data_IF_960762943858
#
_entry.id   IF_960762943858
#
_cell.length_a   1.000
_cell.length_b   1.000
_cell.length_c   1.000
_cell.angle_alpha   90.00
_cell.angle_beta   90.00
_cell.angle_gamma   90.00
#
_symmetry.space_group_name_H-M   'P 1'
#
loop_
_entity.id
_entity.type
_entity.pdbx_description
1 polymer ?
#
# COMPACT_ATOMS: atom_id res chain seq x y z
N UNK A 1 7.21 -6.42 -16.57
CA UNK A 1 6.99 -4.79 -16.12
C UNK A 1 8.31 -4.42 -16.23
N UNK A 2 8.85 -4.23 -17.23
CA UNK A 2 10.52 -3.46 -17.00
C UNK A 2 9.52 -1.81 -16.51
N UNK A 3 10.50 -1.42 -15.56
CA UNK A 3 9.98 -0.25 -15.20
C UNK A 3 11.03 0.71 -15.67
N UNK A 4 11.16 0.97 -17.10
CA UNK A 4 11.99 1.45 -18.06
C UNK A 4 10.94 2.43 -18.66
N UNK A 5 11.86 3.51 -18.06
CA UNK A 5 11.49 5.19 -18.14
C UNK A 5 10.65 5.37 -20.03
N UNK A 6 9.56 5.71 -19.96
CA UNK A 6 8.82 6.00 -21.13
C UNK A 6 9.90 7.07 -21.59
N UNK A 7 10.20 6.99 -23.38
CA UNK A 7 11.01 7.98 -24.18
C UNK A 7 10.21 9.23 -24.27
N UNK A 8 11.09 10.49 -23.46
CA UNK A 8 10.00 11.62 -23.83
C UNK A 8 10.50 12.97 -22.92
N UNK A 9 10.68 12.16 -21.46
CA UNK A 9 10.59 13.60 -20.64
C UNK A 9 12.39 13.82 -20.12
N UNK A 10 12.91 14.94 -19.85
CA UNK A 10 14.33 15.03 -19.63
C UNK A 10 14.81 14.58 -18.43
N UNK A 11 15.61 13.86 -18.21
CA UNK A 11 16.32 13.95 -17.11
C UNK A 11 16.28 13.20 -15.82
N UNK A 12 14.84 12.71 -15.57
CA UNK A 12 14.32 12.93 -14.29
C UNK A 12 15.26 11.71 -13.33
N UNK A 13 15.61 12.35 -12.12
CA UNK A 13 16.41 11.88 -10.72
C UNK A 13 14.95 10.25 -11.09
N UNK A 14 16.05 8.80 -10.79
CA UNK A 14 15.50 8.11 -10.42
C UNK A 14 16.27 7.88 -9.27
N UNK A 15 14.86 6.90 -8.27
CA UNK A 15 15.14 6.47 -7.31
C UNK A 15 16.44 6.09 -6.78
N UNK A 16 17.24 5.53 -7.73
CA UNK A 16 18.03 4.26 -7.65
C UNK A 16 19.57 5.10 -8.40
N UNK A 17 18.66 6.29 -9.58
CA UNK A 17 20.44 7.00 -9.75
C UNK A 17 20.71 6.19 -10.88
N UNK A 18 21.55 6.40 -11.50
CA UNK A 18 22.40 5.98 -12.47
C UNK A 18 23.47 4.47 -11.89
N UNK A 19 22.99 3.82 -12.62
CA UNK A 19 24.32 2.23 -12.37
C UNK A 19 23.27 0.99 -11.27
N UNK A 20 21.78 1.31 -11.36
CA UNK A 20 21.57 0.07 -10.40
C UNK A 20 20.22 -0.44 -11.57
N UNK A 21 20.06 -1.64 -11.74
CA UNK A 21 19.12 -2.21 -12.44
C UNK A 21 18.06 -3.09 -11.91
N UNK A 22 16.84 -2.98 -11.96
CA UNK A 22 16.05 -3.71 -10.98
C UNK A 22 15.18 -4.59 -12.06
N UNK A 23 14.98 -5.93 -11.62
CA UNK A 23 13.92 -6.83 -12.35
C UNK A 23 13.24 -7.65 -11.63
N UNK A 24 11.77 -7.73 -11.90
CA UNK A 24 10.99 -8.51 -11.38
C UNK A 24 10.26 -9.45 -12.62
N UNK A 25 10.64 -10.98 -12.08
CA UNK A 25 10.35 -11.78 -12.49
C UNK A 25 9.35 -13.17 -11.38
N UNK A 26 8.19 -13.23 -11.78
CA UNK A 26 7.21 -14.04 -10.89
C UNK A 26 7.14 -13.63 -9.60
N UNK A 27 7.23 -11.96 -9.61
CA UNK A 27 7.07 -11.49 -8.33
C UNK A 27 8.36 -11.22 -7.91
N UNK A 28 9.37 -12.13 -8.07
CA UNK A 28 10.64 -11.74 -7.23
C UNK A 28 11.84 -10.61 -7.69
N UNK A 29 11.87 -9.94 -6.93
CA UNK A 29 12.95 -8.70 -7.68
C UNK A 29 14.22 -9.02 -6.93
N UNK A 30 14.92 -8.56 -7.93
CA UNK A 30 16.41 -8.63 -8.52
C UNK A 30 17.66 -7.05 -8.33
N UNK A 31 18.08 -7.16 -7.75
CA UNK A 31 19.07 -5.57 -7.76
C UNK A 31 20.48 -5.73 -8.24
N UNK A 32 20.29 -5.88 -9.46
CA UNK A 32 21.78 -5.42 -10.08
C UNK A 32 22.76 -4.50 -10.19
N UNK A 33 24.07 -4.01 -9.24
CA UNK A 33 24.59 -3.05 -9.50
C UNK A 33 25.56 -3.02 -10.64
N UNK A 34 25.65 -2.16 -11.56
CA UNK A 34 26.71 -1.39 -12.45
C UNK A 34 27.72 -0.77 -11.95
N UNK A 35 28.98 -1.00 -12.27
CA UNK A 35 30.14 -0.59 -11.39
C UNK A 35 30.38 1.23 -11.55
N UNK A 36 29.23 1.65 -12.05
CA UNK A 36 28.76 3.15 -11.96
C UNK A 36 27.92 3.53 -10.89
N UNK A 37 27.49 2.83 -10.28
CA UNK A 37 26.32 2.97 -8.81
C UNK A 37 27.03 3.92 -7.88
N UNK A 38 25.99 4.85 -7.56
CA UNK A 38 26.13 5.96 -6.39
C UNK A 38 26.08 4.52 -4.98
N UNK A 39 26.70 5.07 -3.67
CA UNK A 39 26.87 4.53 -2.77
C UNK A 39 24.80 4.79 -2.36
N UNK A 40 24.52 5.59 -2.41
CA UNK A 40 23.31 6.01 -2.37
C UNK A 40 22.01 4.69 -2.97
N UNK A 41 22.38 4.43 -4.16
CA UNK A 41 22.27 3.38 -5.03
C UNK A 41 22.37 2.09 -4.73
N UNK A 42 23.48 1.39 -4.15
CA UNK A 42 23.74 0.87 -3.86
C UNK A 42 23.29 0.05 -2.67
N UNK A 43 22.82 1.16 -1.65
CA UNK A 43 21.98 0.81 -0.71
C UNK A 43 20.76 0.72 -0.78
N UNK A 44 19.77 1.49 -1.44
CA UNK A 44 18.49 1.32 -2.05
C UNK A 44 17.96 0.33 -3.31
N UNK A 45 19.73 -0.35 -3.50
CA UNK A 45 19.16 -1.32 -4.41
C UNK A 45 19.68 -2.33 -3.77
N UNK A 46 20.14 -3.00 -2.08
CA UNK A 46 19.98 -3.94 -1.06
C UNK A 46 18.69 -3.65 -0.53
N UNK A 47 18.07 -3.19 -0.26
CA UNK A 47 16.63 -3.22 0.47
C UNK A 47 15.65 -3.43 -0.82
N UNK A 48 15.61 -3.68 -1.94
CA UNK A 48 14.65 -4.05 -2.57
C UNK A 48 15.11 -5.38 -3.23
N UNK A 49 16.65 -5.58 -3.31
CA UNK A 49 17.69 -7.03 -3.53
C UNK A 49 16.59 -7.75 -2.85
N UNK A 50 16.02 -9.06 -3.85
CA UNK A 50 15.43 -10.54 -3.15
C UNK A 50 13.82 -10.01 -2.47
N UNK A 51 13.57 -9.03 -2.92
CA UNK A 51 12.06 -9.08 -2.01
C UNK A 51 11.08 -9.73 -2.62
N UNK A 52 9.52 -10.23 -2.25
CA UNK A 52 8.56 -10.28 -2.80
C UNK A 52 7.84 -8.90 -3.20
N UNK A 53 7.41 -8.87 -5.01
CA UNK A 53 6.67 -7.40 -5.19
C UNK A 53 5.08 -8.20 -4.99
N UNK A 54 4.62 -7.70 -4.18
CA UNK A 54 2.99 -7.39 -4.08
C UNK A 54 2.15 -7.15 -5.26
N UNK A 55 2.36 -8.14 -6.65
CA UNK A 55 1.78 -8.04 -8.00
C UNK A 55 -0.24 -7.34 -7.76
N UNK A 56 -0.02 -6.78 -8.64
CA UNK A 56 -1.18 -6.41 -9.06
C UNK A 56 -1.90 -5.42 -7.73
N UNK A 57 -1.26 -5.50 -6.56
CA UNK A 57 -1.64 -4.70 -5.33
C UNK A 57 -1.36 -2.94 -5.15
N UNK A 58 -0.97 -2.25 -6.24
CA UNK A 58 -0.70 -1.43 -5.74
C UNK A 58 -1.72 -0.04 -6.39
N UNK A 59 -1.38 1.77 -5.51
CA UNK A 59 -2.92 2.06 -5.50
C UNK A 59 -2.26 3.79 -4.99
N UNK A 60 -3.03 4.23 -6.05
CA UNK A 60 -2.32 6.11 -6.02
C UNK A 60 -3.03 6.52 -4.79
N UNK A 61 -2.66 7.29 -3.76
CA UNK A 61 -3.17 7.86 -2.52
C UNK A 61 -2.65 9.06 -2.06
N UNK A 62 -3.43 10.03 -2.40
CA UNK A 62 -3.30 11.45 -1.90
C UNK A 62 -2.04 11.64 -2.90
N UNK A 63 -1.95 11.24 -4.07
CA UNK A 63 -1.10 11.91 -5.65
C UNK A 63 0.15 10.92 -5.05
N UNK A 64 0.56 9.67 -4.45
CA UNK A 64 1.36 9.12 -4.30
C UNK A 64 1.27 7.97 -4.90
N UNK A 65 1.91 6.82 -5.75
CA UNK A 65 2.05 5.67 -6.46
C UNK A 65 2.68 4.77 -5.25
N UNK A 66 1.86 4.13 -4.33
CA UNK A 66 2.28 3.51 -3.77
C UNK A 66 2.46 1.64 -4.19
N UNK A 67 3.70 1.48 -3.91
CA UNK A 67 4.09 -0.24 -4.57
C UNK A 67 4.58 -1.06 -2.90
N UNK A 68 4.13 -2.19 -3.00
CA UNK A 68 4.58 -3.16 -1.49
C UNK A 68 5.46 -4.49 -1.87
N UNK A 69 6.03 -4.51 -1.20
CA UNK A 69 6.84 -5.71 -1.44
C UNK A 69 7.94 -6.32 -0.24
N UNK A 70 7.44 -7.45 0.44
CA UNK A 70 7.64 -8.40 1.43
C UNK A 70 9.28 -8.78 1.48
N UNK A 71 9.85 -9.08 2.54
CA UNK A 71 11.16 -9.90 2.75
C UNK A 71 11.00 -10.45 4.08
N UNK A 72 11.05 -11.63 3.89
CA UNK A 72 10.82 -12.75 5.11
C UNK A 72 12.20 -12.68 6.07
N UNK A 73 13.15 -12.01 5.69
CA UNK A 73 14.37 -11.98 6.11
C UNK A 73 14.27 -10.82 7.34
N UNK A 74 15.32 -10.71 8.44
CA UNK A 74 15.74 -9.21 9.01
C UNK A 74 16.00 -8.14 8.52
N UNK A 75 15.65 -7.08 8.42
CA UNK A 75 16.11 -5.94 8.19
C UNK A 75 17.10 -5.35 8.77
N UNK A 76 18.22 -5.79 9.91
CA UNK A 76 19.24 -5.42 9.90
C UNK A 76 20.32 -5.30 9.19
N UNK A 77 21.14 -6.34 8.39
CA UNK A 77 21.77 -6.31 7.23
C UNK A 77 21.94 -4.73 6.35
N UNK A 78 20.50 -4.87 5.81
CA UNK A 78 19.92 -4.31 5.01
C UNK A 78 19.90 -2.41 5.74
N UNK A 79 19.45 -1.83 6.96
CA UNK A 79 19.70 -1.04 7.76
C UNK A 79 20.98 -0.54 7.93
N UNK A 80 21.94 -1.91 8.54
CA UNK A 80 23.24 -1.19 8.70
C UNK A 80 24.09 -0.73 7.66
N UNK A 81 23.35 -1.03 6.41
CA UNK A 81 23.82 -0.38 4.90
C UNK A 81 23.51 0.88 5.24
N UNK A 82 21.85 1.31 5.34
CA UNK A 82 21.27 2.95 5.24
C UNK A 82 21.96 3.22 6.02
N UNK A 83 22.94 2.86 7.22
CA UNK A 83 22.78 3.98 8.43
C UNK A 83 22.05 4.29 9.19
N UNK A 84 20.81 3.33 9.20
CA UNK A 84 19.20 3.83 9.94
C UNK A 84 18.68 2.63 10.58
N UNK A 85 18.39 2.97 11.94
CA UNK A 85 17.26 2.32 13.09
C UNK A 85 16.47 2.23 12.95
N UNK A 86 15.96 3.40 13.12
CA UNK A 86 13.93 3.70 13.00
C UNK A 86 14.39 5.56 12.55
N UNK A 87 13.26 6.12 12.09
CA UNK A 87 12.69 7.65 11.35
C UNK A 87 13.01 7.58 10.55
N UNK A 88 13.32 9.25 9.90
CA UNK A 88 13.71 9.66 8.93
C UNK A 88 14.37 10.12 8.21
N UNK A 89 15.20 9.67 7.11
CA UNK A 89 16.13 10.50 6.49
C UNK A 89 15.94 10.82 5.04
N UNK A 90 16.55 11.92 4.51
CA UNK A 90 16.59 12.31 3.19
C UNK A 90 17.94 11.88 2.68
N UNK A 91 18.11 10.96 1.46
CA UNK A 91 19.41 10.22 0.79
C UNK A 91 19.96 11.93 -0.40
N UNK A 92 21.15 11.84 -0.50
CA UNK A 92 22.10 12.53 -1.15
C UNK A 92 21.26 12.96 -2.82
N UNK A 93 20.92 11.73 -3.11
CA UNK A 93 19.79 11.11 -4.44
C UNK A 93 18.46 12.02 -4.24
N UNK A 94 18.24 12.75 -3.02
CA UNK A 94 16.75 13.12 -3.20
C UNK A 94 15.43 11.73 -2.50
N UNK A 95 16.02 11.35 -2.70
CA UNK A 95 15.18 10.17 -2.02
C UNK A 95 14.80 10.18 -0.48
N UNK A 96 13.62 10.28 -0.14
CA UNK A 96 13.51 10.00 1.54
C UNK A 96 13.54 8.51 1.74
N UNK A 97 13.87 8.35 2.86
CA UNK A 97 13.83 6.86 3.57
C UNK A 97 13.16 6.79 4.77
N UNK A 98 11.88 6.16 5.10
CA UNK A 98 11.62 6.18 6.53
C UNK A 98 11.48 4.60 7.38
N UNK A 99 12.39 4.49 8.17
CA UNK A 99 12.18 3.19 8.83
C UNK A 99 11.00 3.35 10.03
N UNK A 100 10.53 2.38 10.46
CA UNK A 100 9.50 2.27 11.12
C UNK A 100 9.95 0.85 11.63
N UNK A 101 9.50 0.60 13.18
CA UNK A 101 9.53 -1.07 13.85
C UNK A 101 8.76 -1.04 15.04
N UNK A 102 8.16 -2.12 14.50
CA UNK A 102 6.87 -2.75 15.55
C UNK A 102 6.92 -4.17 15.66
N UNK A 103 6.78 -4.20 17.32
CA UNK A 103 6.67 -5.30 17.77
C UNK A 103 5.27 -5.59 17.98
N UNK A 104 4.85 -6.66 17.06
CA UNK A 104 3.26 -7.77 16.74
C UNK A 104 3.50 -9.21 17.70
N UNK A 105 2.63 -9.59 17.76
CA UNK A 105 2.08 -10.53 18.06
C UNK A 105 1.13 -11.32 16.45
N UNK A 106 2.54 -12.19 15.78
CA UNK A 106 1.99 -12.76 14.58
C UNK A 106 1.65 -14.38 15.16
N UNK A 107 0.37 -15.37 14.95
CA UNK A 107 0.16 -16.87 15.43
C UNK A 107 0.89 -17.22 16.81
N UNK A 108 0.40 -16.26 17.51
CA UNK A 108 1.18 -16.06 19.05
C UNK A 108 2.15 -16.01 19.56
N UNK A 109 3.53 -15.67 18.74
CA UNK A 109 4.55 -15.53 18.84
C UNK A 109 4.81 -13.78 18.85
N UNK A 110 6.19 -13.66 19.69
CA UNK A 110 6.39 -11.89 19.19
C UNK A 110 7.20 -11.95 18.14
N UNK A 111 6.65 -11.50 17.18
CA UNK A 111 7.78 -10.97 15.94
C UNK A 111 8.03 -9.63 15.84
N UNK A 112 9.18 -8.73 15.48
CA UNK A 112 9.81 -7.26 15.63
C UNK A 112 9.77 -7.21 13.69
N UNK A 113 8.74 -6.62 12.72
CA UNK A 113 8.76 -6.00 11.74
C UNK A 113 9.01 -4.98 11.70
N UNK A 114 9.42 -4.17 10.59
CA UNK A 114 10.26 -2.96 10.25
C UNK A 114 9.75 -2.83 8.62
N UNK A 115 9.48 -2.13 8.90
CA UNK A 115 9.03 -1.50 7.52
C UNK A 115 9.95 -0.44 7.21
N UNK A 116 10.09 -0.05 6.11
CA UNK A 116 11.27 0.60 5.16
C UNK A 116 10.38 1.07 4.02
N UNK A 117 10.46 2.41 3.80
CA UNK A 117 9.36 3.42 2.84
C UNK A 117 10.57 3.94 2.10
N UNK A 118 10.83 3.80 1.25
CA UNK A 118 11.62 5.01 0.12
C UNK A 118 11.00 5.31 -0.74
N UNK A 119 10.65 7.01 -0.87
CA UNK A 119 10.24 7.62 -1.58
C UNK A 119 10.67 8.57 -2.12
N UNK A 120 10.90 8.94 -3.43
CA UNK A 120 10.86 9.91 -4.49
C UNK A 120 10.11 10.61 -5.17
N UNK A 121 10.06 11.53 -5.43
CA UNK A 121 8.63 12.59 -5.94
C UNK A 121 7.76 11.97 -5.42
N UNK A 122 6.42 11.30 -6.88
CA UNK A 122 5.35 10.80 -6.17
C UNK A 122 5.16 9.64 -5.95
N UNK A 123 6.61 8.80 -6.16
CA UNK A 123 6.73 7.06 -5.90
C UNK A 123 6.82 7.10 -4.81
N UNK A 124 6.21 5.68 -3.93
CA UNK A 124 6.85 5.36 -2.89
C UNK A 124 6.79 4.02 -2.56
N UNK A 125 8.09 2.89 -2.49
CA UNK A 125 7.88 2.17 -2.31
C UNK A 125 8.16 1.90 -0.68
N UNK A 126 7.23 0.10 -0.77
CA UNK A 126 7.57 0.26 0.88
C UNK A 126 7.81 -1.46 0.78
N UNK A 127 8.85 -1.98 1.57
CA UNK A 127 8.98 -2.92 2.09
C UNK A 127 9.27 -3.07 3.50
N UNK A 128 8.57 -4.44 3.75
CA UNK A 128 8.06 -4.90 5.15
C UNK A 128 8.96 -6.52 5.10
N UNK A 129 9.64 -5.86 6.63
CA UNK A 129 10.14 -7.16 6.87
C UNK A 129 9.85 -7.79 8.21
N UNK A 130 10.01 -9.39 8.22
CA UNK A 130 9.65 -10.34 9.01
C UNK A 130 8.06 -10.38 8.67
N UNK A 131 8.15 -10.25 7.54
CA UNK A 131 6.02 -10.93 6.99
C UNK A 131 6.65 -11.86 6.23
N UNK A 132 5.53 -12.73 5.67
CA UNK A 132 5.01 -13.43 5.06
C UNK A 132 4.15 -12.70 3.60
N UNK A 133 4.14 -13.36 2.40
CA UNK A 133 3.84 -12.90 1.63
C UNK A 133 2.27 -12.69 1.51
N UNK A 134 1.10 -13.49 2.22
CA UNK A 134 0.27 -13.81 2.72
C UNK A 134 -0.28 -12.55 3.55
N UNK A 135 0.44 -12.58 4.94
CA UNK A 135 0.54 -11.89 5.73
C UNK A 135 0.50 -10.09 5.32
N UNK A 136 1.87 -9.55 4.33
CA UNK A 136 1.15 -8.56 3.76
C UNK A 136 0.18 -8.12 3.03
N UNK A 137 0.04 -9.37 2.24
CA UNK A 137 -0.98 -8.98 0.90
C UNK A 137 -2.24 -8.83 2.17
N UNK A 138 -2.71 -9.48 3.18
CA UNK A 138 -3.92 -8.93 4.02
C UNK A 138 -3.69 -7.88 4.52
N UNK A 139 -2.91 -7.81 4.88
CA UNK A 139 -2.70 -6.47 5.87
C UNK A 139 -2.61 -5.10 4.76
N UNK A 140 -2.27 -5.50 3.58
CA UNK A 140 -2.23 -4.30 2.25
C UNK A 140 -4.26 -3.82 2.06
N UNK A 141 -4.64 -5.30 1.67
CA UNK A 141 -6.03 -5.34 1.59
C UNK A 141 -6.83 -4.27 2.77
N UNK A 142 -6.94 -5.29 4.03
CA UNK A 142 -7.30 -4.88 4.76
C UNK A 142 -7.12 -3.02 4.94
N UNK A 143 -5.88 -2.48 4.62
CA UNK A 143 -5.92 -0.87 4.89
C UNK A 143 -6.61 -0.19 3.52
N UNK A 144 -6.17 -1.04 2.79
CA UNK A 144 -7.08 -0.65 1.45
C UNK A 144 -8.98 -0.52 1.80
N UNK A 145 -9.45 -1.53 1.97
CA UNK A 145 -10.80 -1.62 2.89
C UNK A 145 -11.10 -0.80 3.38
N UNK A 146 -10.12 -0.63 4.81
CA UNK A 146 -10.46 0.57 5.14
C UNK A 146 -11.00 2.12 4.41
N UNK A 147 -10.02 2.03 4.34
CA UNK A 147 -9.77 3.69 3.19
C UNK A 147 -11.21 3.76 2.23
N UNK A 148 -10.92 2.66 0.91
CA UNK A 148 -12.18 2.59 0.39
C UNK A 148 -13.73 2.70 0.74
N UNK A 149 -14.23 1.65 2.20
CA UNK A 149 -15.39 1.98 3.03
C UNK A 149 -15.46 2.91 3.66
N UNK A 150 -14.36 4.22 4.25
CA UNK A 150 -14.78 5.81 4.71
C UNK A 150 -15.10 6.13 3.44
N UNK A 151 -14.31 6.02 2.42
CA UNK A 151 -14.20 7.24 0.91
C UNK A 151 -15.82 6.54 0.74
N UNK A 152 -16.42 5.47 0.57
CA UNK A 152 -17.79 5.19 0.11
C UNK A 152 -18.57 5.91 1.27
N UNK A 153 -18.55 5.93 2.68
CA UNK A 153 -19.63 6.70 3.09
C UNK A 153 -19.73 8.06 3.03
N UNK A 154 -18.58 8.48 2.69
CA UNK A 154 -18.37 10.04 2.60
C UNK A 154 -18.84 10.33 1.37
N UNK A 155 -19.12 9.61 0.29
CA UNK A 155 -19.84 9.74 -1.37
C UNK A 155 -20.57 9.29 -0.91
N UNK A 156 -21.68 8.51 0.14
CA UNK A 156 -22.98 8.63 -0.11
C UNK A 156 -23.35 9.58 0.91
N UNK A 157 -22.87 9.97 2.08
CA UNK A 157 -23.69 11.13 2.42
C UNK A 157 -23.32 12.39 1.50
N UNK A 158 -22.45 12.39 0.97
CA UNK A 158 -22.62 13.59 -0.23
C UNK A 158 -23.44 13.94 -1.26
N UNK A 159 -23.81 12.30 -1.38
CA UNK A 159 -25.23 12.09 -2.86
C UNK A 159 -26.61 12.75 -2.11
N UNK A 160 -26.81 11.75 -1.02
CA UNK A 160 -27.80 11.82 0.16
C UNK A 160 -27.78 13.66 0.31
N UNK A 161 -26.72 14.38 0.79
CA UNK A 161 -26.99 15.89 0.81
C UNK A 161 -27.15 16.95 -0.57
N UNK A 162 -27.24 16.10 -1.79
CA UNK A 162 -27.73 16.86 -2.95
C UNK A 162 -28.88 16.48 -3.67
N UNK A 163 -29.55 15.34 -2.73
CA UNK A 163 -30.82 14.74 -2.77
C UNK A 163 -30.28 14.11 -3.99
N UNK A 164 -29.73 13.58 -4.44
CA UNK A 164 -29.41 12.64 -5.17
C UNK A 164 -29.96 10.87 -4.63
N UNK A 165 -30.19 10.12 -5.57
CA UNK A 165 -30.28 8.75 -4.85
C UNK A 165 -29.02 8.15 -4.54
N UNK A 166 -29.37 7.07 -2.61
CA UNK A 166 -28.65 6.66 -2.32
C UNK A 166 -28.16 5.45 -2.39
N UNK A 167 -27.07 4.79 -2.59
CA UNK A 167 -26.39 3.43 -3.20
C UNK A 167 -28.12 2.63 -2.63
N UNK A 168 -28.52 2.89 -2.07
CA UNK A 168 -29.61 1.96 -0.60
C UNK A 168 -30.79 3.10 -0.80
N UNK A 169 -32.08 2.10 -0.56
CA UNK A 169 -33.03 2.86 0.59
C UNK A 169 -32.60 3.06 1.98
N UNK A 170 -32.47 4.05 2.00
CA UNK A 170 -32.13 4.73 3.26
C UNK A 170 -33.15 5.36 4.25
N UNK A 171 -33.74 4.75 5.38
CA UNK A 171 -34.79 5.58 5.78
C UNK A 171 -34.44 7.01 6.31
N UNK A 172 -35.52 8.15 6.82
CA UNK A 172 -35.09 9.17 7.41
C UNK A 172 -34.27 8.99 8.75
N UNK A 173 -34.16 8.08 9.86
CA UNK A 173 -33.66 8.22 10.53
C UNK A 173 -32.30 7.56 10.37
N UNK A 174 -31.89 6.42 8.87
CA UNK A 174 -30.67 6.44 9.09
C UNK A 174 -30.15 8.02 8.19
N UNK A 175 -30.68 8.38 7.09
CA UNK A 175 -29.98 9.47 6.71
C UNK A 175 -29.63 10.29 7.46
N UNK A 176 -30.09 10.40 8.59
CA UNK A 176 -29.99 11.41 9.91
C UNK A 176 -28.69 11.24 10.57
N UNK A 177 -28.83 9.56 10.54
CA UNK A 177 -27.55 8.92 11.34
C UNK A 177 -26.22 9.63 10.82
N UNK A 178 -26.55 9.20 9.16
CA UNK A 178 -25.31 9.20 8.22
C UNK A 178 -24.98 10.95 8.18
N UNK A 179 -25.84 11.89 8.27
CA UNK A 179 -25.36 13.16 7.88
C UNK A 179 -25.22 13.28 9.41
N UNK A 180 -25.03 13.36 10.46
CA UNK A 180 -24.47 13.31 12.20
C UNK A 180 -22.94 12.57 12.44
N UNK A 181 -23.37 11.51 11.92
CA UNK A 181 -22.03 10.35 12.06
C UNK A 181 -21.09 10.20 11.06
N UNK A 182 -21.34 10.17 9.65
CA UNK A 182 -21.01 10.28 9.18
C UNK A 182 -21.04 8.10 8.45
N UNK A 183 -22.12 8.01 9.20
CA UNK A 183 -22.02 6.23 8.98
C UNK A 183 -23.62 5.69 9.36
N UNK A 184 -24.20 5.04 9.05
CA UNK A 184 -25.51 4.45 9.32
C UNK A 184 -24.97 2.87 10.61
N UNK A 185 -25.50 3.12 11.32
CA UNK A 185 -25.44 1.91 12.54
C UNK A 185 -25.90 0.79 12.11
N UNK A 186 -24.89 -0.69 12.48
CA UNK A 186 -25.46 -1.61 12.03
C UNK A 186 -24.96 -1.85 10.53
N UNK A 187 -24.63 -1.30 9.93
CA UNK A 187 -24.01 -1.40 8.39
C UNK A 187 -22.65 -1.21 8.30
N UNK A 188 -22.28 -2.45 7.19
CA UNK A 188 -20.82 -2.19 6.90
C UNK A 188 -20.50 -2.34 5.39
N UNK A 189 -19.51 -1.84 5.02
CA UNK A 189 -18.65 -1.53 3.09
C UNK A 189 -18.20 -2.96 3.35
N UNK A 190 -18.93 -3.86 2.49
CA UNK A 190 -18.53 -5.12 2.00
C UNK A 190 -18.10 -5.02 0.42
N UNK A 191 -16.57 -5.51 -0.27
CA UNK A 191 -16.82 -5.84 -1.69
C UNK A 191 -18.09 -6.65 -1.91
N UNK A 192 -18.16 -6.44 -3.00
CA UNK A 192 -19.06 -7.36 -3.93
C UNK A 192 -18.70 -8.14 -4.96
N UNK A 193 -17.40 -8.19 -5.45
CA UNK A 193 -16.28 -8.48 -6.30
C UNK A 193 -15.06 -9.42 -5.19
N UNK A 194 -14.48 -10.38 -4.93
CA UNK A 194 -13.52 -10.83 -4.11
C UNK A 194 -12.34 -10.38 -4.83
N UNK A 195 -11.90 -9.23 -3.90
CA UNK A 195 -10.57 -8.40 -4.23
C UNK A 195 -9.33 -9.61 -3.87
N UNK A 196 -9.39 -10.50 -3.63
CA UNK A 196 -8.48 -11.56 -3.72
C UNK A 196 -7.85 -12.42 -5.16
N UNK A 197 -9.04 -12.01 -6.05
CA UNK A 197 -8.96 -12.63 -7.26
C UNK A 197 -9.04 -11.00 -7.97
N UNK A 198 -9.64 -10.21 -7.74
CA UNK A 198 -9.79 -8.90 -8.39
C UNK A 198 -8.91 -7.77 -7.96
N UNK A 199 -7.94 -7.90 -7.27
CA UNK A 199 -7.13 -6.86 -6.68
C UNK A 199 -7.12 -5.68 -6.83
N UNK A 200 -7.00 -5.18 -8.24
CA UNK A 200 -7.34 -4.16 -8.76
C UNK A 200 -8.64 -3.40 -8.17
N UNK A 201 -9.74 -4.49 -7.83
CA UNK A 201 -10.77 -3.71 -7.77
C UNK A 201 -10.82 -2.98 -5.96
N UNK A 202 -9.78 -3.63 -5.58
CA UNK A 202 -9.32 -3.13 -3.94
C UNK A 202 -9.86 -1.64 -3.54
N UNK A 203 -9.43 -1.13 -4.38
CA UNK A 203 -9.64 0.51 -4.13
C UNK A 203 -11.00 1.27 -4.86
N UNK A 204 -11.54 0.14 -5.65
CA UNK A 204 -12.80 1.28 -5.86
C UNK A 204 -13.78 0.93 -5.76
N UNK A 205 -14.42 2.49 -5.06
CA UNK A 205 -15.41 2.74 -4.74
C UNK A 205 -16.81 2.06 -4.53
N UNK A 206 -16.76 1.92 -5.96
CA UNK A 206 -18.05 1.46 -7.29
C UNK A 206 -18.05 -0.42 -6.08
N UNK A 207 -17.42 -0.89 -6.06
CA UNK A 207 -17.28 -2.44 -5.13
C UNK A 207 -17.23 -2.44 -3.80
N UNK A 208 -17.86 -1.28 -3.57
CA UNK A 208 -18.60 -1.01 -1.67
C UNK A 208 -20.47 -1.42 -1.78
N UNK A 209 -20.53 -2.71 -1.33
CA UNK A 209 -21.98 -2.16 -1.01
C UNK A 209 -22.04 -2.31 0.62
N UNK A 210 -23.54 -1.37 0.89
CA UNK A 210 -23.28 -1.25 2.76
C UNK A 210 -24.35 -2.76 2.97
N UNK A 211 -23.97 -3.37 3.48
CA UNK A 211 -24.84 -4.66 4.11
C UNK A 211 -25.21 -4.48 6.02
N UNK A 212 -26.22 -5.45 6.33
CA UNK A 212 -26.25 -5.43 7.52
C UNK A 212 -25.71 -7.02 8.01
N UNK A 213 -25.31 -6.87 9.33
CA UNK A 213 -24.83 -8.16 9.81
C UNK A 213 -25.76 -9.43 9.62
N UNK A 214 -27.28 -8.95 9.88
CA UNK A 214 -28.18 -10.03 9.65
C UNK A 214 -28.55 -10.09 8.05
N UNK A 215 -27.87 -9.55 7.15
CA UNK A 215 -27.84 -9.81 5.63
C UNK A 215 -26.61 -10.62 5.34
N UNK A 216 -25.80 -10.59 6.04
CA UNK A 216 -24.40 -11.10 5.67
C UNK A 216 -24.92 -13.05 5.92
N UNK A 217 -25.50 -13.80 6.94
CA UNK A 217 -25.78 -15.28 6.80
C UNK A 217 -27.07 -15.69 5.95
N UNK A 218 -27.39 -14.68 4.75
CA UNK A 218 -27.75 -15.47 3.65
C UNK A 218 -26.81 -15.73 2.46
N UNK A 219 -26.00 -15.86 2.35
CA UNK A 219 -24.72 -15.93 1.71
C UNK A 219 -24.18 -17.24 1.64
#
# INVERSE_FOLDING_TARGET
MTLCNAPGQQNGASIFGKGVKLAIREGQVSADIISLASEDGRRLAAVLDQTIYLQDLHFTIDGMDMHYFVKATSAEGDLALLGMTVGRRMLETGTNVTVQQLNTVLGGRARRITDVQLQHGALSLNVRYGSSLDEEKARVLEMTRQRVVAATWQRERHRLRQGEDGSRAWTDTERQQLFSSGRVQGYDGYYVVPVDQFPELADSISNIHFLRQSEMGRR
#
